data_IF_381716377567
#
_entry.id   IF_381716377567
#
_cell.length_a   1.000
_cell.length_b   1.000
_cell.length_c   1.000
_cell.angle_alpha   90.00
_cell.angle_beta   90.00
_cell.angle_gamma   90.00
#
_symmetry.space_group_name_H-M   'P 1'
#
loop_
_entity.id
_entity.type
_entity.pdbx_description
1 polymer ?
#
# COMPACT_ATOMS: atom_id res chain seq x y z
N UNK A 1 -9.54 7.61 -10.55
CA UNK A 1 -10.00 6.37 -10.46
C UNK A 1 -10.37 5.62 -9.61
N UNK A 2 -9.55 5.55 -8.59
CA UNK A 2 -10.34 4.64 -7.12
C UNK A 2 -11.77 4.51 -6.79
N UNK A 3 -12.48 6.10 -6.91
CA UNK A 3 -13.73 6.47 -6.82
C UNK A 3 -14.55 5.83 -7.52
N UNK A 4 -14.32 5.90 -8.67
CA UNK A 4 -14.82 5.23 -10.13
C UNK A 4 -14.92 3.83 -10.04
N UNK A 5 -14.22 3.59 -9.62
CA UNK A 5 -14.47 1.96 -10.04
C UNK A 5 -15.10 1.51 -8.58
N UNK A 6 -14.72 1.91 -7.48
CA UNK A 6 -15.49 1.40 -6.53
C UNK A 6 -17.00 2.07 -6.48
N UNK A 7 -17.78 3.11 -7.32
CA UNK A 7 -18.65 3.28 -7.33
C UNK A 7 -19.37 2.06 -8.50
N UNK A 8 -18.66 1.77 -9.29
CA UNK A 8 -18.87 0.62 -10.46
C UNK A 8 -19.75 -0.64 -9.58
N UNK A 9 -18.27 -0.95 -8.89
CA UNK A 9 -18.70 -2.07 -7.64
C UNK A 9 -20.71 -1.87 -7.05
N UNK A 10 -20.88 -0.31 -6.90
CA UNK A 10 -21.78 -0.78 -6.01
C UNK A 10 -23.13 -0.30 -7.27
N UNK A 11 -23.14 -0.92 -8.82
CA UNK A 11 -23.99 -0.55 -9.71
C UNK A 11 -24.43 0.98 -10.06
N UNK A 12 -23.61 1.66 -9.50
CA UNK A 12 -24.19 3.05 -9.92
C UNK A 12 -24.07 3.83 -10.87
N UNK A 13 -24.78 4.70 -11.63
CA UNK A 13 -24.62 5.31 -12.81
C UNK A 13 -23.37 5.98 -13.02
N UNK A 14 -23.09 6.00 -14.43
CA UNK A 14 -21.83 6.83 -15.15
C UNK A 14 -21.74 8.16 -14.69
N UNK A 15 -23.01 9.30 -14.19
CA UNK A 15 -22.98 10.19 -13.67
C UNK A 15 -22.42 10.39 -12.11
N UNK A 16 -22.72 9.26 -11.58
CA UNK A 16 -22.96 8.93 -10.01
C UNK A 16 -21.06 8.60 -9.82
N UNK A 17 -21.22 7.92 -10.96
CA UNK A 17 -19.40 7.03 -11.18
C UNK A 17 -18.47 8.54 -11.03
N UNK A 18 -18.84 9.43 -12.21
CA UNK A 18 -17.91 10.42 -12.24
C UNK A 18 -17.94 11.39 -11.27
N UNK A 19 -19.12 11.70 -10.31
CA UNK A 19 -18.95 12.33 -8.88
C UNK A 19 -18.34 11.86 -8.00
N UNK A 20 -18.29 10.40 -7.35
CA UNK A 20 -18.08 9.95 -6.35
C UNK A 20 -16.06 9.93 -6.79
N UNK A 21 -15.73 9.79 -7.93
CA UNK A 21 -14.67 10.21 -8.45
C UNK A 21 -13.66 11.84 -8.12
N UNK A 22 -14.75 12.74 -8.56
CA UNK A 22 -14.74 13.92 -8.29
C UNK A 22 -14.20 14.48 -6.64
N UNK A 23 -15.57 13.92 -6.02
CA UNK A 23 -15.57 14.21 -4.53
C UNK A 23 -14.04 13.49 -3.89
N UNK A 24 -13.81 12.15 -3.95
CA UNK A 24 -12.63 11.27 -4.15
C UNK A 24 -11.51 12.16 -4.00
N UNK A 25 -11.00 12.79 -5.37
CA UNK A 25 -9.80 13.74 -5.68
C UNK A 25 -9.81 14.91 -4.47
N UNK A 26 -11.21 15.80 -4.40
CA UNK A 26 -11.02 16.43 -3.95
C UNK A 26 -10.95 16.34 -2.31
N UNK A 27 -11.95 15.45 -1.61
CA UNK A 27 -11.20 15.28 0.01
C UNK A 27 -10.27 14.02 -0.10
N UNK A 28 -9.12 13.82 -0.87
CA UNK A 28 -8.07 12.87 -0.97
C UNK A 28 -6.82 14.09 -0.41
N UNK A 29 -7.38 15.44 -0.41
CA UNK A 29 -5.95 16.34 -0.10
C UNK A 29 -4.91 16.88 -1.08
N UNK A 30 -5.26 16.13 -2.15
CA UNK A 30 -4.02 16.21 -2.93
C UNK A 30 -4.44 17.77 -4.06
N UNK A 31 -6.00 17.79 -3.80
CA UNK A 31 -6.16 19.38 -4.76
C UNK A 31 -5.53 20.84 -3.25
N UNK A 32 -4.79 21.30 -3.92
CA UNK A 32 -4.31 22.08 -2.83
C UNK A 32 -4.36 23.66 -3.41
N UNK A 33 -5.08 24.62 -2.14
CA UNK A 33 -5.14 25.76 -2.66
C UNK A 33 -4.06 26.64 -2.34
N UNK A 34 -3.24 26.89 -3.26
CA UNK A 34 -2.26 27.68 -2.70
C UNK A 34 -2.20 29.13 -3.37
N UNK A 35 -2.00 30.27 -2.82
CA UNK A 35 -1.89 31.53 -3.43
C UNK A 35 -2.60 31.56 -4.82
N UNK A 36 -4.17 31.38 -4.63
CA UNK A 36 -4.85 31.60 -5.52
C UNK A 36 -4.83 30.58 -6.77
N UNK A 37 -3.90 29.55 -7.02
CA UNK A 37 -4.12 28.91 -7.84
C UNK A 37 -4.62 27.45 -7.39
N UNK A 38 -4.71 26.47 -7.70
CA UNK A 38 -5.57 25.28 -7.94
C UNK A 38 -4.08 24.34 -8.05
N UNK A 39 -3.64 23.97 -7.49
CA UNK A 39 -1.92 23.15 -6.99
C UNK A 39 -2.65 21.83 -6.86
N UNK A 40 -2.48 20.67 -8.12
CA UNK A 40 -2.64 19.16 -7.87
C UNK A 40 -1.07 18.53 -7.72
N UNK A 41 -1.13 18.40 -6.09
CA UNK A 41 0.23 18.18 -5.91
C UNK A 41 0.21 17.12 -4.68
N UNK A 42 0.82 15.97 -4.85
CA UNK A 42 1.12 14.51 -4.59
C UNK A 42 -0.25 13.89 -4.92
N UNK A 43 -0.53 12.35 -4.03
CA UNK A 43 -1.28 11.21 -4.31
C UNK A 43 -2.70 11.27 -3.72
N UNK A 44 -2.45 12.12 -2.42
CA UNK A 44 -3.52 12.18 -1.41
C UNK A 44 -3.31 11.21 -0.63
N UNK A 45 -4.09 11.58 0.48
CA UNK A 45 -4.22 10.73 1.97
C UNK A 45 -4.94 9.11 1.24
N UNK A 46 -4.86 7.66 1.35
CA UNK A 46 -5.51 6.74 0.74
C UNK A 46 -6.62 6.54 1.80
N UNK A 47 -6.65 6.62 2.97
CA UNK A 47 -7.19 6.35 4.19
C UNK A 47 -8.26 7.32 4.18
N UNK A 48 -8.03 8.71 4.10
CA UNK A 48 -9.20 9.99 3.68
C UNK A 48 -9.89 9.61 2.06
N UNK A 49 -9.34 9.18 1.37
CA UNK A 49 -9.72 9.01 0.30
C UNK A 49 -10.80 8.18 0.15
N UNK A 50 -10.41 6.94 0.69
CA UNK A 50 -11.89 5.44 1.39
C UNK A 50 -12.61 6.12 1.81
N UNK A 51 -12.82 6.64 3.24
CA UNK A 51 -13.14 7.53 3.68
C UNK A 51 -14.54 8.04 2.83
N UNK A 52 -13.54 9.38 2.02
CA UNK A 52 -14.68 10.15 1.10
C UNK A 52 -15.19 9.43 0.59
N UNK A 53 -14.99 8.24 -0.35
CA UNK A 53 -15.57 7.25 -1.18
C UNK A 53 -17.02 6.65 -0.32
N UNK A 54 -16.65 6.05 0.59
CA UNK A 54 -17.61 5.99 1.33
C UNK A 54 -19.05 6.83 1.87
N UNK A 55 -18.38 8.09 1.94
CA UNK A 55 -19.46 9.17 2.53
C UNK A 55 -20.39 9.45 1.22
N UNK A 56 -19.55 9.84 -0.11
CA UNK A 56 -19.61 10.25 -1.30
C UNK A 56 -20.85 8.88 -1.52
N UNK A 57 -20.80 7.58 -1.60
CA UNK A 57 -21.35 6.56 -2.13
C UNK A 57 -22.50 6.14 -1.61
N UNK A 58 -22.29 6.16 0.22
CA UNK A 58 -23.54 6.59 0.96
C UNK A 58 -24.78 8.23 0.68
N UNK A 59 -24.05 8.86 0.55
CA UNK A 59 -25.21 10.09 0.14
C UNK A 59 -25.64 10.33 -1.07
N UNK A 60 -25.17 9.53 -2.20
CA UNK A 60 -25.73 9.40 -3.53
C UNK A 60 -26.84 8.04 -3.05
N UNK A 61 -26.60 6.94 -2.86
CA UNK A 61 -27.80 6.26 -1.72
C UNK A 61 -28.73 7.08 -1.14
N UNK A 62 -28.41 7.62 -0.33
CA UNK A 62 -29.52 8.63 0.28
C UNK A 62 -30.33 9.36 -0.51
N UNK A 63 -29.71 10.08 -0.96
CA UNK A 63 -30.44 10.68 -2.28
C UNK A 63 -31.14 10.26 -3.03
N UNK A 64 -31.15 8.89 -4.11
CA UNK A 64 -31.88 7.65 -4.24
C UNK A 64 -32.42 8.70 -5.96
N UNK A 65 -33.73 8.51 -5.84
CA UNK A 65 -34.20 8.86 -7.31
C UNK A 65 -35.24 10.47 -6.52
N UNK A 66 -34.67 10.93 -5.32
CA UNK A 66 -35.66 11.98 -5.13
C UNK A 66 -35.32 13.38 -5.99
N UNK A 67 -34.44 13.67 -6.58
CA UNK A 67 -34.09 15.11 -7.38
C UNK A 67 -34.82 14.84 -8.90
N UNK A 68 -35.57 13.58 -8.93
CA UNK A 68 -36.18 12.97 -10.27
C UNK A 68 -35.22 13.46 -11.36
N UNK A 69 -35.85 14.37 -12.90
CA UNK A 69 -34.50 14.93 -13.75
C UNK A 69 -33.82 15.44 -13.19
N UNK A 70 -33.41 16.39 -12.45
CA UNK A 70 -32.95 17.11 -12.05
C UNK A 70 -31.32 16.81 -11.55
N UNK A 71 -31.46 15.11 -11.41
CA UNK A 71 -30.22 14.20 -10.77
C UNK A 71 -29.44 14.26 -11.50
N UNK A 72 -29.02 14.87 -12.91
CA UNK A 72 -27.91 14.87 -13.83
C UNK A 72 -27.37 16.02 -13.31
N UNK A 73 -27.57 17.04 -13.21
CA UNK A 73 -27.19 18.54 -12.87
C UNK A 73 -26.71 18.26 -11.03
N UNK A 74 -27.90 18.48 -10.17
CA UNK A 74 -27.74 18.69 -9.00
C UNK A 74 -26.57 17.74 -8.71
N UNK A 75 -26.89 16.12 -8.55
CA UNK A 75 -26.69 15.08 -7.62
C UNK A 75 -24.74 15.47 -7.65
N UNK A 76 -23.88 16.08 -8.62
CA UNK A 76 -22.84 16.08 -9.15
C UNK A 76 -22.30 17.10 -7.80
N UNK A 77 -22.71 17.69 -7.66
CA UNK A 77 -22.72 19.05 -6.94
C UNK A 77 -22.94 18.87 -5.41
N UNK A 78 -23.72 18.31 -5.56
CA UNK A 78 -24.28 17.98 -4.05
C UNK A 78 -23.07 16.96 -3.06
N UNK A 79 -22.90 16.03 -4.37
CA UNK A 79 -21.60 14.78 -3.37
C UNK A 79 -20.27 15.30 -3.81
N UNK A 80 -20.08 16.59 -4.59
CA UNK A 80 -18.67 17.39 -4.59
C UNK A 80 -18.34 18.31 -3.29
N UNK A 81 -19.83 19.13 -3.15
CA UNK A 81 -19.23 19.95 -1.91
C UNK A 81 -19.68 18.84 -0.43
N UNK A 82 -20.61 18.52 -0.42
CA UNK A 82 -21.00 17.31 0.83
C UNK A 82 -20.23 16.66 0.77
N UNK A 83 -19.71 15.67 0.24
CA UNK A 83 -18.70 14.37 0.09
C UNK A 83 -17.70 14.65 0.15
N UNK A 84 -17.20 15.87 -0.78
CA UNK A 84 -15.57 16.07 -0.94
C UNK A 84 -15.12 17.41 0.38
N UNK A 85 -16.45 18.31 1.02
CA UNK A 85 -15.91 19.25 1.56
C UNK A 85 -15.84 17.96 2.86
N UNK A 86 -16.97 17.21 3.22
CA UNK A 86 -16.53 16.29 4.86
C UNK A 86 -15.10 15.75 4.54
N UNK A 87 -14.94 14.99 3.40
CA UNK A 87 -13.33 14.41 3.33
C UNK A 87 -12.16 15.74 4.01
N UNK A 88 -12.77 16.64 3.37
CA UNK A 88 -11.65 17.93 3.61
C UNK A 88 -11.54 18.10 5.36
N UNK A 89 -12.38 18.32 5.37
CA UNK A 89 -12.63 18.58 6.88
C UNK A 89 -12.40 17.07 8.02
N UNK A 90 -12.08 15.65 7.43
CA UNK A 90 -11.42 14.87 8.28
C UNK A 90 -10.10 14.76 7.97
N UNK A 91 -9.57 15.48 7.03
CA UNK A 91 -8.29 15.06 6.40
C UNK A 91 -7.26 15.38 7.32
N UNK A 92 -7.03 16.76 8.46
CA UNK A 92 -6.29 17.09 9.26
C UNK A 92 -6.37 15.95 10.16
N UNK A 93 -7.57 15.07 10.71
CA UNK A 93 -7.43 14.40 11.52
C UNK A 93 -6.72 13.04 11.17
N UNK A 94 -7.03 12.73 9.97
CA UNK A 94 -6.33 11.33 9.45
C UNK A 94 -4.84 12.01 9.30
N UNK A 95 -3.81 12.59 8.67
CA UNK A 95 -3.00 12.91 8.77
C UNK A 95 -2.29 13.31 9.95
N UNK A 96 -3.45 13.78 11.13
CA UNK A 96 -2.29 13.23 12.49
C UNK A 96 -2.51 11.78 12.70
N UNK A 97 -3.13 11.10 12.42
CA UNK A 97 -2.49 9.43 12.79
C UNK A 97 -1.64 8.92 11.68
N UNK A 98 -1.63 9.19 10.43
CA UNK A 98 -0.45 8.63 9.65
C UNK A 98 0.91 10.05 9.93
N UNK A 99 0.39 10.34 10.89
CA UNK A 99 2.18 11.55 11.00
C UNK A 99 2.72 10.62 11.80
N UNK A 100 1.81 10.05 13.26
CA UNK A 100 2.25 9.60 14.30
C UNK A 100 2.44 8.06 14.18
N UNK A 101 2.38 7.44 12.91
CA UNK A 101 2.48 6.36 12.39
C UNK A 101 4.05 6.86 11.80
N UNK A 102 4.34 7.76 10.95
CA UNK A 102 5.52 7.96 10.69
C UNK A 102 6.56 8.83 11.67
N UNK A 103 5.97 8.93 13.11
CA UNK A 103 7.09 9.24 14.05
C UNK A 103 7.63 8.03 14.73
N UNK A 104 6.90 7.01 14.57
CA UNK A 104 6.66 5.85 14.93
C UNK A 104 8.39 4.98 14.24
N UNK A 105 8.02 5.11 12.85
CA UNK A 105 8.75 4.36 11.78
C UNK A 105 10.12 5.14 12.15
N UNK A 106 10.29 6.53 12.32
CA UNK A 106 11.39 7.56 12.13
C UNK A 106 11.87 7.36 14.13
N UNK A 107 11.68 6.58 15.18
CA UNK A 107 11.90 6.49 16.22
C UNK A 107 13.01 5.23 15.97
N UNK A 108 12.47 4.15 14.51
CA UNK A 108 13.36 3.08 14.23
C UNK A 108 14.72 3.15 14.06
N UNK A 109 14.59 4.54 13.34
CA UNK A 109 15.91 4.71 12.41
C UNK A 109 17.19 4.91 13.19
N UNK A 110 17.24 5.36 14.88
CA UNK A 110 18.00 5.66 15.72
C UNK A 110 18.26 4.22 16.26
N UNK A 111 17.86 3.35 15.80
CA UNK A 111 18.61 1.91 16.21
C UNK A 111 19.39 1.51 15.99
N UNK A 112 20.07 0.13 16.61
CA UNK A 112 21.13 -0.42 15.96
C UNK A 112 20.69 -0.77 14.35
N UNK A 113 21.59 -0.90 13.38
CA UNK A 113 21.13 -0.98 11.89
C UNK A 113 20.83 -2.66 11.80
N UNK A 114 20.60 -3.47 12.29
CA UNK A 114 20.30 -4.99 12.54
C UNK A 114 18.74 -4.75 12.71
N UNK A 115 18.36 -4.14 14.20
CA UNK A 115 17.35 -4.33 14.75
C UNK A 115 16.66 -3.42 14.17
N UNK A 116 17.02 -2.09 13.45
CA UNK A 116 16.33 -1.38 12.38
C UNK A 116 16.16 -1.47 11.57
N UNK A 117 16.13 -2.65 10.70
CA UNK A 117 16.29 -2.95 9.49
C UNK A 117 15.12 -4.37 9.76
N UNK A 118 14.76 -5.11 10.85
CA UNK A 118 13.81 -5.94 11.41
C UNK A 118 12.12 -5.36 11.46
N UNK A 119 12.83 -4.11 12.20
CA UNK A 119 11.29 -3.36 12.68
C UNK A 119 10.69 -2.47 11.60
N UNK A 120 11.57 -1.47 11.02
CA UNK A 120 11.31 -1.13 9.50
C UNK A 120 10.59 -1.59 8.59
N UNK A 121 11.48 -3.06 8.50
CA UNK A 121 10.73 -4.04 7.16
C UNK A 121 9.28 -4.71 7.48
N UNK A 122 9.30 -5.04 9.06
CA UNK A 122 7.68 -5.54 9.54
C UNK A 122 7.03 -4.01 9.73
N UNK A 123 7.25 -3.15 10.08
CA UNK A 123 6.51 -2.05 9.78
C UNK A 123 5.81 -1.62 8.19
N UNK A 124 6.67 -1.63 7.43
CA UNK A 124 6.20 -1.79 6.04
C UNK A 124 5.71 -2.68 5.34
N UNK A 125 6.00 -3.96 5.79
CA UNK A 125 5.15 -5.13 5.42
C UNK A 125 3.79 -4.86 6.10
N UNK A 126 3.34 -4.37 7.42
CA UNK A 126 2.09 -4.49 7.65
C UNK A 126 1.62 -3.31 7.27
N UNK A 127 2.24 -1.81 7.40
CA UNK A 127 1.17 -1.01 6.15
C UNK A 127 1.35 -1.11 4.70
N UNK A 128 1.62 -1.92 4.21
CA UNK A 128 1.52 -2.08 2.35
C UNK A 128 0.04 -3.16 2.20
N UNK A 129 0.06 -3.99 3.44
CA UNK A 129 -1.56 -4.92 3.17
C UNK A 129 -2.31 -4.30 4.01
N UNK A 130 -1.92 -3.05 4.62
CA UNK A 130 -3.13 -1.89 5.38
C UNK A 130 -3.83 -1.35 4.55
N UNK A 131 -4.81 -0.44 5.19
CA UNK A 131 -5.54 0.58 4.46
C UNK A 131 -4.31 1.69 4.17
N UNK A 132 -2.77 1.80 4.92
CA UNK A 132 -2.41 2.55 5.36
C UNK A 132 -1.31 3.08 3.42
N UNK A 133 -0.69 4.42 3.79
CA UNK A 133 -0.35 4.44 2.39
C UNK A 133 1.14 4.31 2.44
N UNK A 134 1.95 3.44 2.63
CA UNK A 134 3.20 3.37 2.97
C UNK A 134 4.06 4.14 2.29
N UNK A 135 4.29 4.36 1.08
CA UNK A 135 5.16 5.19 0.24
C UNK A 135 5.24 6.30 0.63
N UNK A 136 3.63 7.03 0.86
CA UNK A 136 3.82 8.61 1.62
C UNK A 136 3.75 9.00 2.11
N UNK A 137 3.93 8.00 3.97
CA UNK A 137 5.12 7.94 5.01
C UNK A 137 6.23 8.30 4.78
N UNK A 138 6.54 6.93 4.23
CA UNK A 138 8.23 6.95 3.45
C UNK A 138 8.28 8.73 3.05
N UNK A 139 8.19 9.22 2.19
CA UNK A 139 8.37 10.44 1.89
C UNK A 139 7.83 11.23 2.68
N UNK A 140 7.03 11.52 3.33
CA UNK A 140 6.99 12.33 4.53
C UNK A 140 7.75 12.27 5.60
N UNK A 141 8.40 11.05 5.65
CA UNK A 141 9.74 11.29 7.13
C UNK A 141 10.89 11.21 6.31
N UNK A 142 11.12 11.46 4.90
CA UNK A 142 12.43 11.58 4.19
C UNK A 142 12.81 10.50 4.50
N UNK A 143 12.77 9.05 4.30
CA UNK A 143 13.18 8.25 4.88
C UNK A 143 14.34 7.61 3.93
N UNK A 144 15.65 7.27 4.05
CA UNK A 144 16.71 7.36 2.98
C UNK A 144 17.79 6.55 3.49
N UNK A 145 18.71 6.09 2.95
CA UNK A 145 20.11 5.07 3.29
C UNK A 145 19.42 4.02 3.70
N UNK A 146 20.37 2.75 4.52
CA UNK A 146 19.68 1.75 5.17
C UNK A 146 18.42 1.34 5.56
N UNK A 147 17.70 2.15 5.91
CA UNK A 147 16.57 1.82 6.47
C UNK A 147 15.22 1.82 5.07
N UNK A 148 15.76 2.82 3.96
CA UNK A 148 14.42 2.85 2.99
C UNK A 148 14.89 1.17 2.11
N UNK A 149 16.24 0.71 2.47
CA UNK A 149 16.43 -0.12 2.01
C UNK A 149 15.82 -1.30 2.77
N UNK A 150 15.89 -1.47 3.92
CA UNK A 150 15.03 -2.62 4.74
C UNK A 150 13.12 -2.34 4.51
N UNK A 151 13.31 -1.39 4.16
CA UNK A 151 11.28 -0.89 4.15
C UNK A 151 11.09 -1.64 2.75
N UNK A 152 11.78 -1.59 1.60
CA UNK A 152 11.89 -2.46 0.45
C UNK A 152 11.98 -3.54 -0.01
N UNK A 153 13.09 -4.27 1.16
CA UNK A 153 13.60 -5.52 1.24
C UNK A 153 12.28 -6.13 2.16
N UNK A 154 11.97 -5.49 3.05
CA UNK A 154 10.93 -6.23 3.91
C UNK A 154 9.31 -6.22 3.18
N UNK A 155 9.11 -5.30 2.28
CA UNK A 155 7.68 -5.45 1.49
C UNK A 155 8.28 -6.44 -0.03
N UNK A 156 9.07 -6.97 0.17
CA UNK A 156 9.69 -8.08 -0.96
C UNK A 156 9.33 -9.00 -0.36
N UNK A 157 9.58 -9.12 0.93
CA UNK A 157 9.38 -10.65 1.39
C UNK A 157 8.08 -10.68 1.54
N UNK A 158 7.37 -9.68 2.29
CA UNK A 158 5.53 -10.03 1.96
C UNK A 158 5.19 -9.85 0.84
N UNK A 159 5.47 -9.65 -0.20
CA UNK A 159 4.87 -10.21 -1.37
C UNK A 159 5.03 -11.19 -1.68
N UNK A 160 6.31 -11.43 -1.65
CA UNK A 160 6.55 -13.38 -2.32
C UNK A 160 6.10 -13.97 -1.42
N UNK A 161 5.93 -13.45 -0.19
CA UNK A 161 5.24 -14.78 0.98
C UNK A 161 3.79 -14.64 0.87
N UNK A 162 3.04 -13.83 0.17
CA UNK A 162 1.86 -13.51 -0.11
C UNK A 162 1.12 -14.62 -1.50
N UNK A 163 2.14 -14.02 -2.24
CA UNK A 163 2.13 -14.32 -3.46
C UNK A 163 2.32 -16.03 -4.01
N UNK A 164 3.41 -16.55 -3.00
CA UNK A 164 3.62 -17.96 -3.01
C UNK A 164 2.37 -18.75 -1.90
N UNK A 165 2.31 -18.31 -0.95
CA UNK A 165 1.27 -18.98 0.02
C UNK A 165 0.13 -18.93 -1.06
N UNK A 166 -0.10 -18.15 -1.67
CA UNK A 166 -1.93 -18.28 -2.06
C UNK A 166 -1.22 -18.64 -3.56
N UNK A 167 -0.47 -19.38 -4.28
CA UNK A 167 -0.30 -19.91 -5.74
C UNK A 167 -1.29 -21.18 -5.73
N UNK A 168 -2.07 -21.60 -5.04
CA UNK A 168 -2.60 -22.90 -5.48
C UNK A 168 -3.80 -22.32 -5.30
N UNK A 169 -4.64 -21.49 -5.29
CA UNK A 169 -5.59 -20.90 -4.87
C UNK A 169 -5.97 -20.07 -6.32
N UNK A 170 -5.02 -18.93 -6.61
CA UNK A 170 -4.88 -17.89 -7.38
C UNK A 170 -4.44 -18.61 -8.80
N UNK A 171 -4.89 -17.64 -9.59
CA UNK A 171 -4.21 -17.75 -10.60
C UNK A 171 -2.83 -17.68 -10.76
N UNK A 172 -2.08 -18.01 -11.79
CA UNK A 172 -0.84 -17.35 -12.23
C UNK A 172 -0.64 -15.69 -12.59
N UNK A 173 -1.89 -15.40 -13.00
CA UNK A 173 -1.41 -13.98 -13.19
C UNK A 173 -1.84 -12.84 -12.42
N UNK A 174 -2.54 -13.39 -11.13
CA UNK A 174 -2.60 -13.09 -9.89
C UNK A 174 -1.40 -13.19 -8.72
N UNK A 175 -0.81 -14.39 -8.90
CA UNK A 175 0.60 -15.09 -8.19
C UNK A 175 1.54 -13.22 -8.27
N UNK A 176 1.40 -13.48 -9.87
CA UNK A 176 2.15 -12.52 -10.71
C UNK A 176 2.18 -11.13 -10.20
N UNK A 177 0.82 -10.97 -9.61
CA UNK A 177 0.42 -9.35 -9.87
C UNK A 177 0.92 -9.00 -7.92
N UNK A 178 1.45 -9.89 -7.38
CA UNK A 178 1.78 -9.92 -6.08
C UNK A 178 2.72 -9.41 -6.27
N UNK A 179 4.26 -9.43 -7.14
CA UNK A 179 5.52 -9.54 -7.33
C UNK A 179 5.60 -7.91 -8.44
N UNK A 180 5.49 -7.86 -9.03
CA UNK A 180 5.66 -7.48 -10.17
C UNK A 180 4.17 -6.09 -9.74
N UNK A 181 3.58 -6.14 -9.36
CA UNK A 181 1.78 -5.16 -9.07
C UNK A 181 2.20 -4.63 -7.39
N UNK A 182 1.50 -4.87 -6.94
CA UNK A 182 1.55 -4.75 -4.93
C UNK A 182 0.84 -5.80 -4.35
N UNK A 183 1.62 -6.65 -3.30
CA UNK A 183 1.12 -7.22 -2.23
C UNK A 183 -0.23 -6.29 -1.59
N UNK A 184 -0.47 -5.43 -1.82
CA UNK A 184 -2.13 -4.78 -1.01
C UNK A 184 -3.29 -5.63 -1.88
N UNK A 185 -3.17 -6.14 -3.30
CA UNK A 185 -4.46 -6.67 -3.76
C UNK A 185 -4.97 -8.10 -2.39
N UNK A 186 -4.04 -8.19 -1.58
CA UNK A 186 -4.38 -8.90 -0.35
C UNK A 186 -5.05 -8.09 0.87
N UNK A 187 -5.24 -6.80 0.17
CA UNK A 187 -5.44 -6.49 2.25
C UNK A 187 -7.03 -6.32 2.72
N UNK A 188 -8.00 -7.14 1.76
CA UNK A 188 -8.97 -7.50 2.01
C UNK A 188 -9.18 -8.48 2.98
N UNK A 189 -8.52 -9.72 2.61
CA UNK A 189 -7.79 -11.03 3.02
C UNK A 189 -7.16 -10.81 4.62
N UNK A 190 -6.44 -9.99 4.55
CA UNK A 190 -5.71 -9.38 5.54
C UNK A 190 -6.15 -9.07 6.63
N UNK A 191 -7.34 -7.92 6.40
CA UNK A 191 -8.11 -7.50 7.40
C UNK A 191 -9.48 -7.99 8.06
N UNK A 192 -9.79 -8.98 6.80
CA UNK A 192 -10.51 -10.22 7.27
C UNK A 192 -10.22 -11.28 8.29
N UNK A 193 -8.64 -11.81 7.98
CA UNK A 193 -8.16 -12.86 8.74
C UNK A 193 -6.90 -12.31 9.03
N UNK A 194 -6.80 -11.59 10.22
CA UNK A 194 -5.36 -10.73 10.89
C UNK A 194 -4.62 -11.72 11.27
N UNK A 195 -4.77 -13.02 11.72
CA UNK A 195 -3.25 -14.32 11.66
C UNK A 195 -2.76 -14.07 10.52
N UNK A 196 -3.00 -13.84 9.51
CA UNK A 196 -1.67 -13.87 8.40
C UNK A 196 -1.32 -12.60 8.48
N UNK A 197 -1.12 -11.80 9.21
CA UNK A 197 0.14 -10.90 9.49
C UNK A 197 1.18 -11.76 9.89
N UNK A 198 1.22 -12.50 10.75
CA UNK A 198 2.17 -13.15 11.37
C UNK A 198 3.09 -13.72 10.48
N UNK A 199 2.93 -14.47 9.52
CA UNK A 199 3.82 -15.24 8.15
C UNK A 199 4.40 -13.91 7.55
N UNK A 200 3.57 -12.87 6.93
CA UNK A 200 3.99 -11.57 6.46
C UNK A 200 4.93 -10.61 6.87
N UNK A 201 4.94 -10.94 8.43
CA UNK A 201 6.19 -10.13 8.99
C UNK A 201 7.15 -10.29 9.68
N UNK A 202 7.22 -11.53 9.78
CA UNK A 202 8.24 -12.52 9.94
C UNK A 202 9.20 -12.37 8.55
N UNK A 203 8.42 -12.99 7.58
CA UNK A 203 9.27 -13.05 6.48
C UNK A 203 9.78 -11.48 5.88
N UNK A 204 9.41 -10.40 6.46
CA UNK A 204 9.81 -9.31 6.30
C UNK A 204 10.76 -8.47 6.99
N UNK A 205 10.58 -9.41 8.64
CA UNK A 205 11.37 -9.06 9.66
C UNK A 205 12.76 -9.60 8.86
N UNK A 206 13.24 -10.82 8.23
CA UNK A 206 14.35 -11.66 8.15
C UNK A 206 14.51 -11.05 6.57
N UNK A 207 13.86 -10.51 5.82
CA UNK A 207 14.26 -9.80 4.52
C UNK A 207 14.85 -7.82 5.20
N UNK A 208 13.93 -7.28 6.04
CA UNK A 208 14.60 -5.91 6.70
C UNK A 208 15.80 -6.27 7.09
N UNK A 209 16.21 -7.47 7.34
CA UNK A 209 17.78 -7.68 8.48
C UNK A 209 18.78 -8.25 7.69
N UNK A 210 18.49 -8.62 6.33
CA UNK A 210 19.31 -8.44 5.45
C UNK A 210 19.52 -7.78 4.67
N UNK A 211 18.60 -6.45 4.37
CA UNK A 211 18.90 -5.07 3.82
C UNK A 211 19.55 -4.36 4.74
N UNK A 212 19.93 -4.48 6.18
CA UNK A 212 20.62 -3.98 6.96
C UNK A 212 21.68 -4.57 6.70
N UNK A 213 22.23 -6.28 6.88
CA UNK A 213 23.52 -6.77 7.04
C UNK A 213 24.53 -6.00 4.96
N UNK A 214 23.84 -6.16 4.30
CA UNK A 214 24.16 -6.00 2.88
C UNK A 214 24.07 -4.61 2.71
N UNK A 215 23.71 -3.75 3.88
CA UNK A 215 23.84 -1.87 3.69
C UNK A 215 22.93 -1.87 2.18
N UNK A 216 21.92 -2.13 1.93
CA UNK A 216 20.68 -1.85 0.64
C UNK A 216 20.40 -0.58 1.03
N UNK A 217 21.03 0.31 0.46
CA UNK A 217 20.33 1.89 0.29
C UNK A 217 18.91 1.99 -0.25
N UNK A 218 18.39 3.16 -0.31
CA UNK A 218 17.30 3.32 -1.54
C UNK A 218 17.05 5.34 -1.39
N UNK A 219 16.10 5.49 -1.46
CA UNK A 219 15.21 7.10 -1.42
C UNK A 219 13.74 7.05 -0.95
N UNK A 220 13.50 8.13 -0.35
CA UNK A 220 12.48 7.83 -0.16
C UNK A 220 10.94 8.22 -0.91
N UNK A 221 10.95 8.03 -2.61
CA UNK A 221 10.30 7.83 -3.34
C UNK A 221 10.40 6.38 -3.67
N UNK A 222 11.54 5.90 -3.46
CA UNK A 222 11.27 4.07 -4.01
C UNK A 222 10.84 3.37 -2.71
N UNK A 223 11.06 3.58 -1.19
CA UNK A 223 10.46 3.27 0.21
C UNK A 223 8.91 2.81 0.19
N UNK A 224 9.10 2.01 0.44
CA UNK A 224 7.60 1.34 0.34
C UNK A 224 6.36 0.45 -1.22
N UNK A 225 7.66 0.62 -1.82
CA UNK A 225 7.60 0.02 -3.10
C UNK A 225 7.70 -1.65 -3.11
N UNK A 226 8.60 -1.78 -2.23
CA UNK A 226 9.45 -3.21 -2.52
C UNK A 226 10.02 -3.52 -3.74
N UNK A 227 9.60 -4.86 -4.58
CA UNK A 227 10.16 -5.13 -6.00
C UNK A 227 8.64 -4.51 -7.08
N UNK A 228 7.82 -3.98 -6.89
CA UNK A 228 7.06 -3.69 -7.38
C UNK A 228 7.63 -2.66 -8.77
N UNK A 229 7.06 -2.51 -10.01
CA UNK A 229 7.78 -2.03 -10.53
C UNK A 229 8.91 -2.42 -10.93
N UNK A 230 9.63 -2.70 -10.59
CA UNK A 230 11.62 -3.02 -9.84
C UNK A 230 11.56 -1.90 -9.07
N UNK A 231 11.00 -0.88 -8.83
CA UNK A 231 11.46 0.26 -8.11
C UNK A 231 12.43 0.23 -6.89
N UNK A 232 12.20 -0.76 -6.15
CA UNK A 232 13.37 -1.38 -5.04
C UNK A 232 14.85 -1.23 -5.77
N UNK A 233 14.95 -2.36 -6.28
CA UNK A 233 16.15 -3.11 -7.06
C UNK A 233 16.42 -1.68 -7.50
N UNK A 234 15.84 -0.91 -8.92
CA UNK A 234 16.43 -0.11 -9.33
C UNK A 234 17.18 1.32 -8.24
N UNK A 235 16.42 1.41 -7.47
CA UNK A 235 16.86 2.28 -6.28
C UNK A 235 18.06 1.73 -5.67
N UNK A 236 18.00 0.94 -5.39
CA UNK A 236 19.57 0.05 -5.07
C UNK A 236 20.76 0.12 -5.59
N UNK A 237 20.30 -0.38 -7.12
CA UNK A 237 21.54 -0.32 -7.45
C UNK A 237 22.08 1.43 -7.91
N UNK A 238 20.85 2.14 -8.41
CA UNK A 238 21.54 3.79 -8.34
C UNK A 238 22.68 4.08 -7.11
N UNK A 239 22.36 3.25 -6.00
CA UNK A 239 23.32 4.12 -5.05
C UNK A 239 24.37 2.58 -4.64
N UNK A 240 24.45 1.70 -5.33
CA UNK A 240 25.55 0.97 -5.47
C UNK A 240 26.38 1.27 -6.19
N UNK A 241 27.79 0.81 -6.29
CA UNK A 241 28.85 1.02 -7.42
C UNK A 241 28.25 0.05 -8.48
N UNK A 242 27.74 0.66 -10.44
CA UNK A 242 27.63 -0.44 -11.14
C UNK A 242 28.57 -1.40 -11.29
N UNK A 243 28.31 -2.26 -11.74
CA UNK A 243 29.07 -3.46 -12.16
C UNK A 243 28.41 -5.10 -11.69
N UNK A 244 28.81 -5.92 -12.77
CA UNK A 244 28.30 -7.61 -12.48
C UNK A 244 27.52 -7.55 -11.01
N UNK A 245 28.57 -7.13 -10.41
CA UNK A 245 28.51 -7.75 -8.67
C UNK A 245 27.18 -7.47 -7.95
N UNK A 246 26.66 -6.11 -8.04
CA UNK A 246 25.42 -5.27 -7.86
C UNK A 246 24.36 -5.63 -8.37
N UNK A 247 24.23 -6.34 -9.60
CA UNK A 247 23.27 -6.81 -10.28
C UNK A 247 22.88 -8.33 -9.54
N UNK A 248 23.87 -8.97 -9.82
CA UNK A 248 24.33 -10.00 -8.97
C UNK A 248 23.46 -10.43 -7.87
N UNK A 249 24.06 -9.82 -6.58
CA UNK A 249 23.70 -9.45 -5.54
C UNK A 249 22.17 -9.08 -5.50
N UNK A 250 21.55 -7.90 -6.13
CA UNK A 250 20.14 -7.31 -6.14
C UNK A 250 19.28 -8.79 -6.81
N UNK A 251 20.03 -9.38 -7.96
CA UNK A 251 18.87 -10.74 -7.92
C UNK A 251 18.64 -11.63 -6.74
N UNK A 252 19.94 -11.84 -6.40
CA UNK A 252 19.76 -13.17 -4.95
C UNK A 252 19.09 -12.51 -3.92
N UNK A 253 19.08 -10.87 -3.59
CA UNK A 253 18.36 -10.34 -2.70
C UNK A 253 16.92 -10.22 -2.92
N UNK A 254 16.07 -9.45 -4.07
CA UNK A 254 15.49 -9.25 -4.68
C UNK A 254 14.33 -10.39 -5.41
N UNK A 255 14.72 -11.36 -5.70
CA UNK A 255 14.41 -12.88 -6.19
C UNK A 255 14.64 -13.76 -5.49
N UNK A 256 15.81 -14.15 -6.17
CA UNK A 256 16.42 -15.71 -5.35
C UNK A 256 16.18 -16.17 -3.76
N UNK A 257 16.27 -15.18 -3.01
CA UNK A 257 15.84 -15.41 -1.30
C UNK A 257 14.35 -15.11 -1.47
N UNK A 258 13.69 -14.08 -1.60
CA UNK A 258 12.40 -13.72 -1.23
C UNK A 258 11.40 -14.95 -2.02
N UNK A 259 12.01 -15.69 -3.23
CA UNK A 259 10.83 -16.90 -3.24
C UNK A 259 11.83 -18.11 -2.68
N UNK A 260 12.82 -18.49 -2.30
CA UNK A 260 13.27 -19.46 -1.45
C UNK A 260 12.45 -18.94 0.35
N UNK A 261 12.50 -17.91 0.65
CA UNK A 261 11.37 -17.54 2.01
C UNK A 261 9.99 -17.56 1.81
N UNK A 262 9.40 -17.06 0.71
CA UNK A 262 7.70 -17.58 0.31
C UNK A 262 7.88 -19.41 0.72
N UNK A 263 8.40 -19.79 -0.07
CA UNK A 263 8.07 -21.33 0.25
C UNK A 263 8.20 -22.17 1.17
N UNK A 264 9.73 -21.15 2.13
CA UNK A 264 9.34 -21.85 3.72
C UNK A 264 8.25 -21.27 4.59
N UNK A 265 7.91 -19.89 4.32
CA UNK A 265 7.07 -19.74 4.79
C UNK A 265 5.68 -20.56 4.41
N UNK A 266 5.51 -20.76 3.38
CA UNK A 266 4.48 -21.49 3.08
C UNK A 266 4.32 -23.13 3.86
N UNK A 267 5.49 -23.91 3.44
CA UNK A 267 5.51 -24.83 4.33
C UNK A 267 5.65 -24.53 5.87
N UNK A 268 6.26 -23.55 6.27
CA UNK A 268 5.85 -23.64 7.86
C UNK A 268 4.51 -23.35 8.64
N UNK A 269 3.99 -22.36 7.62
CA UNK A 269 2.54 -21.88 8.16
C UNK A 269 1.35 -22.52 7.38
N UNK A 270 1.48 -23.34 6.24
CA UNK A 270 0.11 -24.24 5.88
C UNK A 270 0.32 -25.47 6.29
N UNK A 271 2.10 -26.06 5.37
CA UNK A 271 1.63 -27.40 5.62
C UNK A 271 2.17 -27.78 6.98
N UNK A 272 2.82 -27.38 7.82
CA UNK A 272 3.28 -27.98 8.97
C UNK A 272 2.05 -27.30 10.12
N UNK A 273 2.38 -26.33 10.17
CA UNK A 273 1.53 -25.52 11.61
C UNK A 273 0.19 -25.51 11.28
N UNK A 274 -0.69 -25.53 9.88
CA UNK A 274 -1.72 -25.29 9.60
C UNK A 274 -2.43 -24.17 10.04
N UNK A 275 -1.90 -23.06 10.47
CA UNK A 275 -1.73 -22.20 10.79
C UNK A 275 -2.36 -21.24 9.95
N UNK A 276 -2.54 -21.04 8.68
CA UNK A 276 -2.81 -20.60 7.51
C UNK A 276 -3.56 -21.44 6.83
N UNK A 277 -4.97 -21.47 6.00
CA UNK A 277 -5.30 -21.99 4.91
C UNK A 277 -4.90 -21.52 3.59
N UNK A 278 -4.40 -22.11 2.42
CA UNK A 278 -3.94 -21.55 1.38
C UNK A 278 -5.51 -20.65 0.90
N UNK A 279 -6.81 -21.35 0.92
CA UNK A 279 -7.73 -20.76 0.75
C UNK A 279 -8.50 -19.66 1.57
N UNK A 280 -7.57 -19.21 2.49
CA UNK A 280 -7.58 -17.76 3.03
C UNK A 280 -6.84 -16.63 2.38
N UNK A 281 -5.93 -16.70 1.49
CA UNK A 281 -5.65 -15.62 0.51
C UNK A 281 -6.41 -16.20 -1.02
N UNK A 282 -7.54 -16.43 -1.02
CA UNK A 282 -7.66 -16.61 -1.84
C UNK A 282 -8.66 -15.13 -3.06
N UNK A 283 -8.22 -14.85 -3.43
CA UNK A 283 -8.51 -13.24 -4.38
C UNK A 283 -9.42 -13.35 -5.56
N UNK A 284 -10.78 -12.82 -4.64
CA UNK A 284 -12.10 -12.87 -5.61
C UNK A 284 -12.20 -11.65 -6.66
N UNK A 285 -10.99 -12.62 -7.78
CA UNK A 285 -11.00 -10.96 -9.04
C UNK A 285 -12.02 -11.36 -10.07
#
# INVERSE_FOLDING_TARGET
>A
MAGFCAAYLFQMNMIQMCSVAAAAMIGSGAVTFKNGLIMVAGTGDVINIGLTITLAILLIKLIGNKLGSYTTILLPIIVLVVGGGIGLLILPYVKTVTTFIGMIVMAFTKLQPLLMGVLIGMSFAAMIVSPIFSVGIAVAIGLTGVASGAANLGITGAAYTLGIMSYSVNGMGTTLAHFIGTPKIQMANMLEKPKLFVPVLLSSALSGLLAAIFNLQGTPNSAGFGFSGLIGPLAAYAKMTPGWGSIILLTVLYVVYPVALGFFMRWLFIDRLSFAQAEDLRLEV
#
